data_IF_296171366933
#
_entry.id   IF_296171366933
#
_cell.length_a   1.000
_cell.length_b   1.000
_cell.length_c   1.000
_cell.angle_alpha   90.00
_cell.angle_beta   90.00
_cell.angle_gamma   90.00
#
_symmetry.space_group_name_H-M   'P 1'
#
loop_
_entity.id
_entity.type
_entity.pdbx_description
1 polymer ?
#
# COMPACT_ATOMS: atom_id res chain seq x y z
N UNK A 1 10.81 3.29 12.36
CA UNK A 1 10.13 2.33 12.47
C UNK A 1 9.20 2.03 12.74
N UNK A 2 8.49 2.55 14.17
CA UNK A 2 7.51 2.42 15.31
C UNK A 2 6.65 2.92 14.29
N UNK A 3 6.35 3.68 13.84
CA UNK A 3 5.37 4.56 11.93
C UNK A 3 5.01 3.55 11.40
N UNK A 4 5.93 3.07 10.93
CA UNK A 4 6.06 2.71 9.71
C UNK A 4 4.83 0.85 10.11
N UNK A 5 5.39 0.03 11.43
CA UNK A 5 4.58 -1.14 11.45
C UNK A 5 2.85 -0.21 12.11
N UNK A 6 2.73 0.98 12.60
CA UNK A 6 1.70 1.12 12.88
C UNK A 6 0.70 1.39 11.21
N UNK A 7 1.32 2.43 10.16
CA UNK A 7 0.77 2.62 9.20
C UNK A 7 0.17 0.59 8.79
N UNK A 8 1.42 -0.27 8.63
CA UNK A 8 1.10 -1.27 7.98
C UNK A 8 -0.26 -2.09 8.48
N UNK A 9 -0.14 -1.88 9.59
CA UNK A 9 -1.30 -2.27 10.59
C UNK A 9 -2.52 -1.65 10.12
N UNK A 10 -2.51 -0.47 10.34
CA UNK A 10 -3.49 0.39 9.79
C UNK A 10 -4.08 -0.29 8.44
N UNK A 11 -3.24 -0.09 7.51
CA UNK A 11 -3.53 -0.07 6.25
C UNK A 11 -4.23 -1.72 5.84
N UNK A 12 -3.51 -2.66 6.73
CA UNK A 12 -4.50 -4.30 6.58
C UNK A 12 -5.69 -4.17 7.08
N UNK A 13 -5.50 -3.74 8.37
CA UNK A 13 -7.10 -3.63 9.13
C UNK A 13 -8.14 -2.64 8.04
N UNK A 14 -8.12 -1.30 8.00
CA UNK A 14 -8.75 -0.56 7.34
C UNK A 14 -9.24 -1.01 5.57
N UNK A 15 -8.36 -1.53 5.10
CA UNK A 15 -8.53 -1.63 3.42
C UNK A 15 -9.49 -3.22 3.36
N UNK A 16 -10.09 -2.84 2.24
CA UNK A 16 -11.29 -3.94 1.68
C UNK A 16 -10.38 -4.94 0.47
N UNK A 17 -10.41 -6.37 0.71
CA UNK A 17 -9.36 -6.88 -0.22
C UNK A 17 -9.89 -6.76 -1.42
N UNK A 18 -11.38 -6.99 -1.57
CA UNK A 18 -12.28 -6.92 -2.57
C UNK A 18 -12.19 -5.85 -3.49
N UNK A 19 -11.71 -4.84 -2.83
CA UNK A 19 -11.70 -3.07 -3.55
C UNK A 19 -10.31 -3.33 -4.31
N UNK A 20 -9.81 -4.49 -4.09
CA UNK A 20 -8.17 -4.45 -4.71
C UNK A 20 -8.35 -4.15 -6.32
N UNK A 21 -8.41 -2.93 -7.07
CA UNK A 21 -8.46 -2.23 -8.29
C UNK A 21 -6.82 -1.63 -8.38
N UNK A 22 -5.68 -3.02 -9.40
CA UNK A 22 -4.69 -2.89 -9.62
C UNK A 22 -4.42 -2.14 -11.00
N UNK A 23 -5.32 -2.24 -11.32
CA UNK A 23 -5.21 -1.27 -12.91
C UNK A 23 -5.30 0.25 -12.63
N UNK A 24 -6.24 0.67 -12.07
CA UNK A 24 -6.49 1.86 -11.61
C UNK A 24 -5.21 2.44 -10.72
N UNK A 25 -4.67 1.92 -9.80
CA UNK A 25 -3.20 2.01 -8.86
C UNK A 25 -1.87 2.35 -9.61
N UNK A 26 -1.93 1.47 -10.55
CA UNK A 26 -0.78 1.67 -11.63
C UNK A 26 -0.68 3.03 -12.43
N UNK A 27 -1.73 3.45 -13.00
CA UNK A 27 -1.78 4.48 -13.58
C UNK A 27 -1.79 5.75 -12.91
N UNK A 28 -2.44 5.90 -11.33
CA UNK A 28 -1.83 7.01 -9.95
C UNK A 28 -0.66 6.56 -10.02
N UNK A 29 -0.33 5.71 -9.92
CA UNK A 29 1.20 4.89 -8.79
C UNK A 29 1.72 4.28 -9.93
N UNK A 30 2.95 4.92 -10.49
CA UNK A 30 3.91 3.87 -10.98
C UNK A 30 4.21 2.65 -10.07
N UNK A 31 4.73 1.37 -11.23
CA UNK A 31 5.46 0.65 -9.89
C UNK A 31 6.70 1.13 -9.31
N UNK A 32 7.68 2.01 -10.37
CA UNK A 32 8.75 2.45 -10.07
C UNK A 32 9.17 3.50 -8.65
N UNK A 33 7.57 3.85 -7.96
CA UNK A 33 7.66 4.35 -6.88
C UNK A 33 7.12 3.68 -5.96
N UNK A 34 6.92 2.47 -6.10
CA UNK A 34 6.53 1.20 -4.91
C UNK A 34 7.14 0.75 -3.98
N UNK A 35 8.48 1.08 -4.36
CA UNK A 35 9.86 0.51 -3.21
C UNK A 35 9.71 1.59 -2.35
N UNK A 36 9.12 2.65 -2.50
CA UNK A 36 9.16 3.99 -1.26
C UNK A 36 7.63 3.73 -0.60
N UNK A 37 6.45 2.91 -1.03
CA UNK A 37 5.54 2.76 -0.40
C UNK A 37 5.39 1.76 1.48
N UNK A 38 5.10 3.02 1.96
CA UNK A 38 5.44 1.63 3.09
C UNK A 38 4.08 0.56 3.36
N UNK A 39 3.60 0.55 2.78
CA UNK A 39 2.65 -0.57 2.92
C UNK A 39 2.76 -1.89 1.42
N UNK A 40 3.69 -1.32 0.94
CA UNK A 40 4.23 -2.37 -0.05
C UNK A 40 5.31 -3.03 0.16
N UNK A 41 6.39 -2.27 0.90
CA UNK A 41 7.68 -2.90 1.41
C UNK A 41 7.70 -4.00 2.04
N UNK A 42 8.24 -4.98 1.57
CA UNK A 42 8.64 -6.38 2.08
C UNK A 42 8.70 -5.87 3.29
#
# INVERSE_FOLDING_TARGET
>A
EMYQLLWKSYFNNSNIKERKNMKLHIQHIPRRYWKYLTEKQI
#
